data_IF_763242520438
#
_entry.id   IF_763242520438
#
_cell.length_a   1.000
_cell.length_b   1.000
_cell.length_c   1.000
_cell.angle_alpha   90.00
_cell.angle_beta   90.00
_cell.angle_gamma   90.00
#
_symmetry.space_group_name_H-M   'P 1'
#
loop_
_entity.id
_entity.type
_entity.pdbx_description
1 polymer ?
#
# COMPACT_ATOMS: atom_id res chain seq x y z
N UNK A 1 17.69 51.23 -40.84
CA UNK A 1 15.95 50.99 -39.81
C UNK A 1 15.95 49.29 -39.56
N UNK A 2 16.65 48.71 -38.53
CA UNK A 2 16.66 47.54 -38.39
C UNK A 2 15.78 47.34 -37.42
N UNK A 3 14.61 46.27 -37.73
CA UNK A 3 13.69 45.78 -37.22
C UNK A 3 14.08 44.27 -36.20
N UNK A 4 14.23 44.79 -34.97
CA UNK A 4 14.52 43.29 -34.32
C UNK A 4 13.28 42.52 -34.11
N UNK A 5 13.02 41.22 -34.57
CA UNK A 5 12.30 40.17 -34.21
C UNK A 5 12.23 39.88 -32.54
N UNK A 6 11.74 40.05 -31.86
CA UNK A 6 11.53 39.08 -30.58
C UNK A 6 11.35 37.97 -31.14
N UNK A 7 12.33 36.77 -30.50
CA UNK A 7 12.15 35.47 -30.72
C UNK A 7 11.17 35.24 -29.57
N UNK A 8 9.93 34.65 -29.72
CA UNK A 8 9.05 34.37 -29.03
C UNK A 8 9.80 32.97 -28.07
N UNK A 9 9.87 33.48 -27.13
CA UNK A 9 10.49 32.28 -26.30
C UNK A 9 9.23 31.26 -25.70
N UNK A 10 8.78 29.95 -26.46
CA UNK A 10 7.80 29.31 -26.15
C UNK A 10 8.24 28.52 -24.82
N UNK A 11 6.98 29.17 -23.82
CA UNK A 11 6.88 28.39 -22.33
C UNK A 11 6.97 26.78 -22.80
N UNK A 12 8.15 26.31 -21.74
CA UNK A 12 8.09 24.68 -21.47
C UNK A 12 6.60 24.42 -21.40
N UNK A 13 5.76 23.04 -22.52
CA UNK A 13 4.85 22.59 -21.94
C UNK A 13 4.94 21.87 -20.93
N UNK A 14 3.83 22.45 -20.42
CA UNK A 14 3.97 21.22 -19.15
C UNK A 14 3.25 20.53 -19.50
N UNK A 15 4.26 19.21 -19.58
CA UNK A 15 3.31 17.75 -20.45
C UNK A 15 2.43 17.45 -18.76
N UNK A 16 1.60 17.48 -19.78
CA UNK A 16 0.04 16.91 -18.97
C UNK A 16 0.09 15.85 -18.30
N UNK A 17 0.80 15.62 -16.93
CA UNK A 17 1.12 13.87 -16.72
C UNK A 17 -0.70 13.20 -16.09
N UNK A 18 -0.95 12.73 -17.43
CA UNK A 18 -2.11 12.21 -17.27
C UNK A 18 -1.90 10.57 -17.20
N UNK A 19 -1.48 10.08 -16.14
CA UNK A 19 -1.24 8.35 -16.03
C UNK A 19 -2.66 7.93 -15.92
N UNK A 20 -2.84 6.84 -16.27
CA UNK A 20 -3.77 5.90 -15.91
C UNK A 20 -4.06 5.14 -14.64
N UNK A 21 -4.24 6.25 -13.67
CA UNK A 21 -4.30 5.23 -12.42
C UNK A 21 -4.72 3.89 -12.14
N UNK A 22 -4.26 3.16 -11.21
CA UNK A 22 -3.93 1.90 -11.34
C UNK A 22 -4.84 1.51 -9.91
N UNK A 23 -3.87 2.27 -8.67
CA UNK A 23 -5.09 1.82 -7.38
C UNK A 23 -4.29 3.37 -6.92
N UNK A 24 -5.45 3.55 -5.50
CA UNK A 24 -5.64 4.68 -4.68
C UNK A 24 -5.19 3.87 -3.15
N UNK A 25 -4.85 4.46 -2.56
CA UNK A 25 -5.04 4.73 -0.92
C UNK A 25 -4.77 5.62 0.18
N UNK A 26 -5.16 5.87 1.10
CA UNK A 26 -4.98 6.81 1.99
C UNK A 26 -4.59 6.50 3.11
N UNK A 27 -4.06 7.45 3.55
CA UNK A 27 -2.95 7.08 4.74
C UNK A 27 -3.64 6.84 5.92
N UNK A 28 -3.09 6.45 7.25
CA UNK A 28 -3.48 6.01 8.31
C UNK A 28 -5.23 7.26 8.95
N UNK A 29 -4.43 8.66 8.73
CA UNK A 29 -5.40 9.81 9.50
C UNK A 29 -6.19 10.56 7.95
N UNK A 30 -5.85 9.98 6.74
CA UNK A 30 -6.62 10.35 5.54
C UNK A 30 -6.03 11.88 4.77
N UNK A 31 -5.34 12.23 5.99
CA UNK A 31 -4.08 13.73 5.01
C UNK A 31 -3.81 13.28 3.66
N UNK A 32 -3.40 11.79 3.60
CA UNK A 32 -2.55 11.81 2.20
C UNK A 32 -3.29 10.54 1.29
N UNK A 33 -3.03 10.52 0.25
CA UNK A 33 -3.42 9.97 -0.73
C UNK A 33 -2.26 9.54 -1.65
N UNK A 34 -1.78 8.29 -1.88
CA UNK A 34 -0.62 7.52 -2.57
C UNK A 34 -1.98 7.18 -3.79
N UNK A 35 -0.99 7.08 -5.22
CA UNK A 35 -1.66 6.43 -6.27
C UNK A 35 -0.53 5.95 -6.90
N UNK A 36 -0.97 4.21 -7.30
CA UNK A 36 -0.11 3.48 -8.32
C UNK A 36 -0.74 4.00 -9.84
N UNK A 37 0.55 4.12 -10.61
CA UNK A 37 -0.12 4.33 -12.13
C UNK A 37 0.48 3.56 -13.48
N UNK A 38 0.12 3.61 -14.54
CA UNK A 38 0.89 2.90 -15.82
C UNK A 38 2.73 3.58 -15.85
N UNK A 39 3.11 4.35 -15.08
CA UNK A 39 4.06 5.06 -15.06
C UNK A 39 4.97 5.62 -13.76
N UNK A 40 4.46 5.11 -13.14
CA UNK A 40 4.80 4.73 -11.62
C UNK A 40 4.12 5.74 -9.96
N UNK A 41 4.23 6.05 -9.67
CA UNK A 41 3.53 6.73 -8.52
C UNK A 41 3.00 8.26 -8.06
N UNK A 42 2.33 8.15 -7.21
CA UNK A 42 2.41 9.61 -6.74
C UNK A 42 1.78 9.84 -5.05
N UNK A 43 2.21 10.54 -4.47
CA UNK A 43 1.69 10.60 -3.04
C UNK A 43 1.65 12.54 -2.88
N UNK A 44 0.74 12.39 -2.59
CA UNK A 44 -0.15 13.37 -2.50
C UNK A 44 -0.68 13.73 -0.71
N UNK A 45 -0.10 14.73 -0.36
CA UNK A 45 -0.47 15.21 0.89
C UNK A 45 -1.91 16.47 0.57
N UNK A 46 -3.09 16.06 1.20
CA UNK A 46 -4.08 16.87 1.29
C UNK A 46 -4.76 17.82 2.24
N UNK A 47 -4.03 17.32 3.36
CA UNK A 47 -4.11 18.41 4.09
C UNK A 47 -2.62 18.79 5.29
N UNK A 48 -2.59 19.53 5.90
CA UNK A 48 -3.21 21.27 6.00
C UNK A 48 -2.88 22.09 4.28
N UNK A 49 -2.07 21.83 3.86
CA UNK A 49 -1.91 22.44 2.26
C UNK A 49 -1.99 21.06 1.25
N UNK A 50 -1.90 21.37 0.02
CA UNK A 50 -1.73 20.38 -0.54
C UNK A 50 -0.68 20.71 -1.89
N UNK A 51 0.01 19.19 -1.45
CA UNK A 51 1.81 18.71 -2.23
C UNK A 51 1.32 17.72 -2.82
N UNK A 52 2.00 17.50 -3.79
CA UNK A 52 2.33 16.66 -4.62
C UNK A 52 3.56 16.20 -4.88
N UNK A 53 4.02 14.86 -5.05
CA UNK A 53 4.71 14.20 -5.21
C UNK A 53 5.00 12.96 -6.19
N UNK A 54 5.37 13.35 -7.40
CA UNK A 54 5.69 11.74 -8.72
C UNK A 54 6.77 11.78 -8.58
N UNK A 55 7.00 10.58 -8.83
CA UNK A 55 7.86 9.38 -8.90
C UNK A 55 8.17 8.63 -9.88
N UNK A 56 8.34 8.81 -11.34
CA UNK A 56 8.35 8.31 -12.72
C UNK A 56 9.13 7.30 -12.48
N UNK A 57 8.73 5.93 -12.98
CA UNK A 57 9.45 4.49 -12.97
C UNK A 57 9.34 3.70 -14.55
N UNK A 58 9.81 3.31 -14.93
CA UNK A 58 9.88 2.30 -16.41
C UNK A 58 8.68 1.34 -16.58
N UNK A 59 7.62 1.74 -15.97
CA UNK A 59 6.60 1.12 -15.94
C UNK A 59 5.67 1.12 -14.81
N UNK A 60 4.43 0.24 -14.45
CA UNK A 60 3.18 0.39 -13.76
C UNK A 60 3.85 0.05 -12.51
N UNK A 61 2.80 0.55 -11.40
CA UNK A 61 2.70 0.05 -10.10
C UNK A 61 1.67 -0.24 -9.66
N UNK A 62 1.20 -1.09 -9.15
CA UNK A 62 -0.51 -1.56 -8.96
C UNK A 62 -0.41 -1.74 -7.25
N UNK A 63 -0.01 -1.67 -6.39
CA UNK A 63 -0.02 -1.24 -5.04
C UNK A 63 1.25 -0.17 -4.69
N UNK A 64 0.51 0.59 -3.99
CA UNK A 64 1.42 1.95 -3.18
C UNK A 64 0.87 2.30 -1.97
N UNK A 65 1.20 2.02 -0.88
CA UNK A 65 0.85 2.34 0.64
C UNK A 65 1.72 3.27 1.17
N UNK A 66 1.56 3.99 2.14
CA UNK A 66 2.29 4.99 2.69
C UNK A 66 2.15 4.08 3.76
N UNK A 67 3.40 4.32 4.63
CA UNK A 67 3.53 4.40 6.42
C UNK A 67 3.16 6.08 6.64
N UNK A 68 2.06 6.40 7.34
CA UNK A 68 1.08 7.43 7.69
C UNK A 68 1.84 8.55 6.63
N UNK A 69 1.80 9.87 7.72
CA UNK A 69 2.91 10.99 6.89
C UNK A 69 4.13 10.49 7.00
N UNK A 70 4.94 9.60 6.77
CA UNK A 70 6.30 9.76 6.72
C UNK A 70 6.81 8.98 4.87
N UNK A 71 8.18 9.69 4.78
CA UNK A 71 8.62 9.46 3.28
C UNK A 71 8.70 8.01 3.22
N UNK A 72 8.09 7.08 4.17
CA UNK A 72 8.40 5.72 3.54
C UNK A 72 7.12 5.12 2.90
N UNK A 73 7.43 4.46 1.64
CA UNK A 73 6.12 3.86 0.92
C UNK A 73 6.47 2.55 0.30
N UNK A 74 5.49 1.65 0.55
CA UNK A 74 5.46 0.47 -0.09
C UNK A 74 4.76 -0.07 -1.66
N UNK A 75 5.72 -0.36 -2.56
CA UNK A 75 5.06 -0.18 -3.94
C UNK A 75 5.67 -1.40 -4.30
N UNK A 76 4.45 -1.76 -5.07
CA UNK A 76 4.41 -3.59 -5.95
C UNK A 76 4.16 -3.01 -7.24
N UNK A 77 4.71 -3.72 -8.12
CA UNK A 77 4.23 -3.94 -9.66
C UNK A 77 3.18 -4.27 -10.04
N UNK A 78 2.47 -3.54 -11.20
CA UNK A 78 1.53 -3.64 -11.67
C UNK A 78 0.57 -2.95 -12.77
N UNK A 79 0.07 -3.18 -13.38
CA UNK A 79 -0.69 -2.79 -14.64
C UNK A 79 -0.39 -3.42 -15.86
N UNK A 80 -0.40 -2.66 -16.92
CA UNK A 80 -0.48 -3.26 -18.23
C UNK A 80 1.00 -3.83 -18.51
N UNK A 81 2.12 -2.38 -17.90
CA UNK A 81 3.54 -2.89 -18.20
C UNK A 81 3.65 -2.57 -16.50
N UNK A 82 4.23 -4.05 -15.94
CA UNK A 82 4.82 -3.60 -14.59
C UNK A 82 5.98 -2.88 -14.61
N UNK A 83 6.60 -1.94 -14.00
CA UNK A 83 7.82 -1.87 -12.82
C UNK A 83 8.85 -2.74 -13.15
N UNK A 84 8.26 -3.89 -11.92
CA UNK A 84 8.90 -4.84 -11.87
C UNK A 84 8.07 -5.84 -11.36
N UNK A 85 7.96 -6.87 -11.36
CA UNK A 85 7.38 -8.18 -10.98
C UNK A 85 5.99 -8.00 -9.99
N UNK A 86 5.12 -8.46 -10.18
CA UNK A 86 4.33 -8.27 -9.22
C UNK A 86 4.29 -9.14 -7.97
N UNK A 87 5.13 -10.14 -7.92
CA UNK A 87 6.06 -10.68 -6.61
C UNK A 87 7.02 -10.19 -6.18
N UNK A 88 7.41 -8.82 -6.51
CA UNK A 88 8.12 -7.94 -5.38
C UNK A 88 7.57 -7.18 -5.05
N UNK A 89 7.62 -7.11 -3.56
CA UNK A 89 7.67 -5.75 -2.91
C UNK A 89 9.08 -4.86 -3.05
N UNK A 90 8.79 -3.22 -3.04
CA UNK A 90 9.77 -2.62 -2.59
C UNK A 90 9.24 -1.56 -1.46
N UNK A 91 10.20 -0.83 -0.46
CA UNK A 91 9.89 -0.33 0.65
C UNK A 91 10.72 0.81 -0.24
N UNK A 92 10.76 2.07 -0.20
CA UNK A 92 10.77 3.28 -1.06
C UNK A 92 10.69 4.28 -0.21
N UNK A 93 11.93 5.07 -0.02
CA UNK A 93 12.00 6.43 0.72
C UNK A 93 12.08 7.33 -0.79
N UNK A 94 10.87 8.16 0.13
CA UNK A 94 10.23 9.63 -1.07
C UNK A 94 10.97 10.60 -0.78
N UNK A 95 12.09 10.87 0.09
CA UNK A 95 12.33 12.23 0.59
C UNK A 95 13.90 11.79 0.10
N UNK A 96 14.73 11.10 -0.58
CA UNK A 96 15.89 10.86 -1.30
C UNK A 96 15.72 9.73 -2.51
N UNK A 97 14.57 9.52 -3.05
CA UNK A 97 14.47 8.80 -3.84
C UNK A 97 14.89 7.28 -3.72
N UNK A 98 15.24 6.93 -2.77
CA UNK A 98 16.31 5.68 -2.54
C UNK A 98 15.26 4.35 -2.04
N UNK A 99 15.98 3.41 -2.49
CA UNK A 99 15.22 1.92 -2.41
C UNK A 99 15.99 1.42 -0.94
N UNK A 100 15.04 1.53 -0.07
CA UNK A 100 15.67 0.75 1.70
C UNK A 100 14.85 -1.13 1.28
N UNK A 101 14.30 -1.55 1.08
CA UNK A 101 14.89 -3.00 0.76
C UNK A 101 13.67 -3.31 -0.41
N UNK A 102 14.07 -4.36 -0.91
CA UNK A 102 13.43 -5.46 -2.04
C UNK A 102 13.06 -6.97 -1.51
N UNK A 103 12.41 -7.11 -1.62
CA UNK A 103 11.14 -8.71 -0.75
C UNK A 103 10.58 -9.08 -1.82
N UNK A 104 11.03 -10.47 -2.64
CA UNK A 104 10.33 -11.24 -3.25
C UNK A 104 9.60 -12.29 -2.71
N UNK A 105 8.30 -13.05 -3.04
CA UNK A 105 7.84 -13.51 -3.17
C UNK A 105 7.29 -14.84 -3.85
N UNK A 106 7.02 -15.93 -3.49
CA UNK A 106 6.52 -17.05 -4.22
C UNK A 106 5.10 -16.87 -5.56
N UNK A 107 4.65 -16.22 -5.00
CA UNK A 107 3.03 -15.41 -5.30
C UNK A 107 2.72 -14.14 -5.26
N UNK A 108 2.24 -13.47 -6.12
CA UNK A 108 1.58 -12.43 -6.62
C UNK A 108 1.42 -11.66 -5.08
N UNK A 109 2.26 -10.14 -5.30
CA UNK A 109 1.10 -9.76 -3.74
C UNK A 109 -0.20 -9.13 -4.43
N UNK A 110 -0.44 -9.42 -3.13
CA UNK A 110 -2.23 -8.83 -3.30
C UNK A 110 -2.54 -7.77 -2.79
N UNK A 111 -2.16 -7.50 -1.53
CA UNK A 111 -2.94 -6.22 -0.46
C UNK A 111 -0.86 -6.10 -0.11
N UNK A 112 -1.25 -5.12 0.66
CA UNK A 112 -0.04 -4.34 1.18
C UNK A 112 -1.21 -3.39 2.42
N UNK A 113 -0.06 -3.22 4.02
CA UNK A 113 -0.48 -2.70 4.65
C UNK A 113 0.46 -2.21 5.96
N UNK A 114 0.36 -0.84 6.17
CA UNK A 114 1.46 -0.80 6.83
C UNK A 114 0.86 -0.42 8.26
N UNK A 115 1.77 -0.21 9.38
CA UNK A 115 1.59 0.83 10.08
C UNK A 115 2.55 1.02 11.16
N UNK A 116 3.03 2.26 12.16
CA UNK A 116 4.66 1.32 12.90
C UNK A 116 5.35 0.42 13.22
N UNK A 117 4.55 -0.38 13.67
CA UNK A 117 4.85 -1.68 14.27
C UNK A 117 5.22 -2.98 12.87
N UNK A 118 4.26 -2.79 12.23
CA UNK A 118 4.34 -4.01 11.19
C UNK A 118 3.72 -3.60 9.78
N UNK A 119 4.71 -4.36 8.78
CA UNK A 119 4.29 -4.46 6.91
C UNK A 119 3.91 -5.51 7.20
N UNK A 120 2.45 -5.79 6.44
CA UNK A 120 1.25 -6.84 6.43
C UNK A 120 2.11 -6.84 4.77
N UNK A 121 1.95 -8.33 4.56
CA UNK A 121 1.93 -8.48 2.82
C UNK A 121 1.00 -9.66 2.64
N UNK A 122 0.17 -9.74 1.85
CA UNK A 122 -1.25 -10.31 1.96
C UNK A 122 -0.82 -11.16 0.43
N UNK A 123 -0.71 -12.59 0.16
CA UNK A 123 -0.77 -13.38 -0.93
C UNK A 123 -1.86 -14.02 -0.71
N UNK A 124 -2.19 -14.89 -2.10
CA UNK A 124 -3.72 -15.61 -2.27
C UNK A 124 -3.91 -16.83 -1.43
N UNK A 125 -2.86 -17.22 -0.54
CA UNK A 125 -2.89 -18.23 0.46
C UNK A 125 -2.39 -18.32 1.55
N UNK A 126 -1.54 -16.74 1.93
CA UNK A 126 -0.40 -16.48 2.77
C UNK A 126 -0.92 -15.10 3.49
N UNK A 127 -0.54 -15.08 4.89
CA UNK A 127 -0.18 -13.49 5.00
C UNK A 127 1.14 -13.73 5.86
N UNK A 128 2.09 -12.33 5.33
CA UNK A 128 3.12 -12.36 6.08
C UNK A 128 3.68 -11.06 6.59
N UNK A 129 3.72 -11.17 8.15
CA UNK A 129 3.98 -10.28 9.14
C UNK A 129 5.37 -9.87 9.05
N UNK A 130 6.33 -8.85 8.67
CA UNK A 130 7.22 -7.91 9.02
C UNK A 130 7.45 -6.95 10.55
N UNK A 131 8.41 -7.49 10.60
CA UNK A 131 8.53 -6.02 11.91
C UNK A 131 9.20 -4.49 10.87
N UNK A 132 8.64 -4.07 11.04
CA UNK A 132 8.62 -2.21 10.39
C UNK A 132 10.21 -1.90 10.48
N UNK A 133 10.78 -2.21 11.57
CA UNK A 133 11.94 -1.32 11.86
C UNK A 133 13.20 -2.47 11.50
N UNK A 134 13.12 -3.55 11.42
CA UNK A 134 14.06 -4.66 10.83
C UNK A 134 13.54 -5.31 9.57
N UNK A 135 12.43 -5.27 8.96
CA UNK A 135 11.95 -5.71 7.82
C UNK A 135 11.99 -7.20 7.72
N UNK A 136 12.43 -7.73 9.09
CA UNK A 136 12.71 -9.53 8.87
C UNK A 136 11.01 -10.07 9.61
N UNK A 137 10.81 -10.92 9.00
CA UNK A 137 9.56 -12.14 9.18
C UNK A 137 9.54 -12.10 10.60
N UNK A 138 8.64 -11.95 10.79
CA UNK A 138 7.74 -12.21 12.60
C UNK A 138 6.97 -13.41 12.25
N UNK A 139 5.74 -13.46 11.87
CA UNK A 139 5.01 -14.56 11.73
C UNK A 139 4.74 -14.81 9.55
N UNK A 140 4.31 -15.81 9.26
CA UNK A 140 3.90 -16.11 8.03
C UNK A 140 2.08 -16.87 8.76
N UNK A 141 0.90 -16.70 8.37
CA UNK A 141 -0.56 -17.50 8.39
C UNK A 141 -0.27 -17.73 6.98
N UNK A 142 -0.67 -18.71 7.15
CA UNK A 142 -1.67 -19.98 5.98
C UNK A 142 -3.33 -19.54 6.34
N UNK A 143 -3.73 -19.12 5.06
CA UNK A 143 -5.20 -19.11 5.02
C UNK A 143 -6.08 -19.50 3.83
N UNK A 144 -7.42 -19.45 4.08
CA UNK A 144 -8.41 -19.51 3.32
C UNK A 144 -7.86 -18.96 1.85
N UNK A 145 -7.82 -19.22 0.22
CA UNK A 145 -7.79 -18.61 -0.84
C UNK A 145 -8.70 -17.51 -0.55
N UNK A 146 -8.20 -16.11 -0.71
CA UNK A 146 -7.91 -14.69 -0.50
C UNK A 146 -7.41 -13.96 -1.84
N UNK A 147 -7.95 -14.63 -2.95
CA UNK A 147 -7.29 -14.08 -4.32
C UNK A 147 -7.64 -12.52 -4.47
N UNK A 148 -8.52 -11.96 -4.09
CA UNK A 148 -8.90 -10.34 -3.55
C UNK A 148 -8.08 -9.64 -2.65
N UNK A 149 -6.92 -10.40 -1.83
CA UNK A 149 -6.34 -9.96 -0.63
C UNK A 149 -6.77 -8.95 0.09
N UNK A 150 -7.97 -9.42 0.42
CA UNK A 150 -8.83 -8.75 1.54
C UNK A 150 -8.51 -9.16 3.06
N UNK A 151 -7.84 -7.60 3.20
CA UNK A 151 -7.69 -7.21 4.61
C UNK A 151 -7.55 -6.06 5.14
N UNK A 152 -7.72 -5.96 6.49
CA UNK A 152 -7.61 -4.64 6.82
C UNK A 152 -6.76 -4.52 8.25
N UNK A 153 -6.09 -3.35 8.65
CA UNK A 153 -5.10 -3.76 9.57
C UNK A 153 -5.51 -2.16 10.36
N UNK A 154 -5.47 -2.24 11.49
CA UNK A 154 -5.74 -1.77 12.51
C UNK A 154 -4.74 -0.31 12.35
N UNK A 155 -4.96 1.07 11.97
CA UNK A 155 -3.51 2.04 11.69
C UNK A 155 -3.56 2.99 13.15
N UNK A 156 -4.17 3.13 13.71
CA UNK A 156 -3.56 3.57 14.90
C UNK A 156 -4.36 3.24 15.64
N UNK A 157 -3.66 3.15 16.82
CA UNK A 157 -3.93 2.63 18.33
C UNK A 157 -3.09 3.65 19.37
N UNK A 158 -3.75 4.14 19.90
CA UNK A 158 -3.18 5.16 21.35
C UNK A 158 -1.44 4.30 21.66
N UNK A 159 -0.77 5.18 21.31
CA UNK A 159 0.73 5.02 21.99
C UNK A 159 0.92 3.72 22.92
N UNK A 160 -0.49 3.89 24.21
CA UNK A 160 -0.48 2.61 25.02
C UNK A 160 -0.87 1.40 24.70
N UNK A 161 -1.46 1.58 23.62
CA UNK A 161 -2.18 -0.33 22.96
C UNK A 161 -0.86 -0.62 22.51
N UNK A 162 -0.64 -1.64 23.56
CA UNK A 162 -0.09 -3.05 22.80
C UNK A 162 -0.19 -3.70 21.67
N UNK A 163 -1.42 -3.83 21.51
CA UNK A 163 -2.13 -4.60 19.96
C UNK A 163 -2.32 -3.68 19.25
N UNK A 164 -2.47 -4.82 17.91
CA UNK A 164 -2.61 -4.77 16.90
C UNK A 164 -3.36 -5.27 15.91
N UNK A 165 -4.29 -5.01 15.44
CA UNK A 165 -5.26 -5.61 15.09
C UNK A 165 -5.20 -6.17 13.76
N UNK A 166 -5.25 -7.24 13.20
CA UNK A 166 -5.51 -7.48 11.63
C UNK A 166 -6.81 -8.95 11.58
N UNK A 167 -7.71 -8.19 10.42
CA UNK A 167 -8.41 -8.70 10.28
C UNK A 167 -8.26 -9.64 8.47
N UNK A 168 -8.83 -10.38 7.97
CA UNK A 168 -8.57 -11.36 7.12
C UNK A 168 -9.86 -12.08 7.31
N UNK A 169 -10.35 -12.90 5.82
CA UNK A 169 -11.40 -13.51 5.62
C UNK A 169 -10.82 -14.90 6.18
N UNK A 170 -11.78 -15.93 6.94
CA UNK A 170 -11.48 -16.91 7.21
C UNK A 170 -12.06 -18.20 6.92
N UNK A 171 -12.99 -17.99 5.55
CA UNK A 171 -13.35 -18.37 4.75
C UNK A 171 -13.29 -18.25 3.20
N UNK A 172 -13.33 -18.83 2.36
CA UNK A 172 -13.75 -18.65 0.93
C UNK A 172 -14.89 -18.56 0.39
N UNK A 173 -15.46 -19.36 1.17
CA UNK A 173 -17.06 -20.04 0.73
C UNK A 173 -18.20 -18.80 1.84
N UNK A 174 -17.76 -19.03 3.13
CA UNK A 174 -18.44 -18.18 4.06
C UNK A 174 -18.35 -16.70 4.30
N UNK A 175 -18.64 -15.93 5.08
CA UNK A 175 -18.62 -14.49 5.58
C UNK A 175 -17.74 -14.68 6.74
N UNK A 176 -16.85 -15.51 6.80
CA UNK A 176 -15.81 -15.50 8.06
C UNK A 176 -14.54 -14.46 8.34
N UNK A 177 -14.95 -14.00 9.55
CA UNK A 177 -13.61 -13.39 9.47
C UNK A 177 -13.04 -13.36 10.29
N UNK A 178 -11.66 -13.17 10.45
CA UNK A 178 -10.18 -13.87 11.68
C UNK A 178 -9.92 -12.46 12.38
N UNK A 179 -10.52 -12.26 13.50
CA UNK A 179 -9.56 -11.08 14.10
C UNK A 179 -8.24 -11.94 14.98
N UNK A 180 -6.94 -11.73 14.26
CA UNK A 180 -6.01 -11.58 14.75
C UNK A 180 -5.09 -10.88 15.49
N UNK A 181 -4.14 -10.55 16.93
CA UNK A 181 -3.51 -9.72 17.60
C UNK A 181 -2.07 -10.56 16.46
N UNK A 182 -1.50 -9.07 15.95
CA UNK A 182 0.33 -9.21 15.32
C UNK A 182 1.03 -9.14 16.90
N UNK A 183 0.67 -8.23 17.65
CA UNK A 183 1.63 -8.39 18.44
C UNK A 183 1.66 -9.53 19.45
N UNK A 184 0.27 -10.26 19.93
CA UNK A 184 0.31 -11.38 20.83
C UNK A 184 0.07 -12.71 20.05
N UNK A 185 0.54 -12.71 18.71
CA UNK A 185 0.71 -13.77 17.37
C UNK A 185 -0.54 -14.42 17.86
N UNK A 186 -1.53 -14.21 18.17
CA UNK A 186 -3.24 -15.40 18.08
C UNK A 186 -4.07 -14.81 17.28
N UNK A 187 -4.76 -15.64 17.36
CA UNK A 187 -6.05 -15.50 16.91
C UNK A 187 -7.21 -15.43 18.06
N UNK A 188 -7.94 -14.10 17.78
CA UNK A 188 -8.40 -13.26 19.02
C UNK A 188 -10.21 -14.01 18.90
N UNK A 189 -10.54 -14.08 17.74
CA UNK A 189 -12.05 -14.56 17.42
C UNK A 189 -11.74 -14.43 16.17
N UNK A 190 -13.03 -15.53 15.72
CA UNK A 190 -13.17 -15.74 14.27
C UNK A 190 -14.79 -15.38 14.51
N UNK A 191 -15.13 -14.40 13.18
CA UNK A 191 -16.62 -13.46 13.69
C UNK A 191 -17.48 -14.34 12.40
N UNK A 192 -18.55 -14.81 12.17
CA UNK A 192 -19.26 -15.64 11.33
C UNK A 192 -20.53 -14.40 11.22
N UNK A 193 -19.72 -13.21 9.90
CA UNK A 193 -20.31 -12.10 9.74
C UNK A 193 -21.36 -12.49 8.71
N UNK A 194 -21.90 -13.66 7.65
CA UNK A 194 -22.95 -13.76 6.94
C UNK A 194 -22.65 -15.06 6.22
N UNK A 195 -23.42 -15.40 5.73
CA UNK A 195 -23.40 -16.78 5.00
C UNK A 195 -22.38 -16.77 3.87
N UNK A 196 -22.68 -15.67 2.84
CA UNK A 196 -21.71 -15.62 2.08
C UNK A 196 -20.34 -15.07 1.80
N UNK A 197 -19.38 -15.53 1.03
CA UNK A 197 -17.62 -14.91 0.84
C UNK A 197 -17.71 -13.13 1.43
N UNK A 198 -16.61 -13.33 2.13
CA UNK A 198 -16.73 -11.42 2.39
C UNK A 198 -16.12 -10.62 1.46
N UNK A 199 -17.04 -9.59 0.93
CA UNK A 199 -16.53 -8.88 -0.22
C UNK A 199 -15.53 -7.68 0.23
N UNK A 200 -15.64 -7.05 1.94
CA UNK A 200 -14.64 -6.14 2.07
C UNK A 200 -14.13 -6.23 3.46
N UNK A 201 -13.35 -5.33 4.11
CA UNK A 201 -13.48 -5.43 5.42
C UNK A 201 -12.52 -4.40 5.61
N UNK A 202 -13.11 -3.29 6.77
CA UNK A 202 -12.76 -2.47 7.65
C UNK A 202 -12.21 -2.48 9.02
N UNK A 203 -11.01 -2.41 9.41
CA UNK A 203 -11.05 -2.20 11.01
C UNK A 203 -10.89 -1.05 11.38
N UNK A 204 -11.90 -0.20 12.92
CA UNK A 204 -12.23 0.75 13.14
C UNK A 204 -10.71 1.24 14.29
N UNK A 205 -10.17 2.45 13.88
CA UNK A 205 -9.09 3.05 14.92
C UNK A 205 -9.30 2.91 16.03
N UNK A 206 -10.40 3.09 16.29
CA UNK A 206 -10.94 3.10 18.18
C UNK A 206 -10.51 2.50 19.06
#
# INVERSE_FOLDING_TARGET
KDSMRLSSQTRPQKTRWNPQVVSVSLNSDSSCVSTGSQRGFQVCQLSPNFRRHSFSMKGGIGICEMLDCSSLVAIVGGGDSPAFSSRRLRVFNTSDSSTICDMNFDSPVLAVRLNHKCLIVVLAFQVHIYNIDTMKVKQLLDTPPNPKGLCSLQTSGNASSSRVILCFPGSSDKGDVVVFDVAGQKIISVVEAHESPVQSIAVSSD
#
